data_IF_270613189889
#
_entry.id   IF_270613189889
#
_cell.length_a   1.000
_cell.length_b   1.000
_cell.length_c   1.000
_cell.angle_alpha   90.00
_cell.angle_beta   90.00
_cell.angle_gamma   90.00
#
_symmetry.space_group_name_H-M   'P 1'
#
loop_
_entity.id
_entity.type
_entity.pdbx_description
1 polymer ?
#
# COMPACT_ATOMS: atom_id res chain seq x y z
N UNK A 1 16.53 20.02 -1.08
CA UNK A 1 15.80 18.14 -0.69
C UNK A 1 16.06 16.85 -1.38
N UNK A 2 15.93 17.46 -2.87
CA UNK A 2 16.52 15.94 -3.18
C UNK A 2 17.41 15.33 -2.99
N UNK A 3 18.62 16.15 -3.13
CA UNK A 3 19.99 15.55 -2.91
C UNK A 3 19.66 14.63 -1.35
N UNK A 4 19.07 15.46 -0.35
CA UNK A 4 19.25 14.86 0.83
C UNK A 4 18.49 13.25 1.05
N UNK A 5 17.04 13.52 0.26
CA UNK A 5 16.28 12.13 -0.42
C UNK A 5 17.04 11.25 -0.77
N UNK A 6 17.89 11.27 -1.79
CA UNK A 6 18.65 10.24 -2.74
C UNK A 6 19.95 9.86 -1.76
N UNK A 7 20.46 10.44 -0.76
CA UNK A 7 21.45 10.31 0.24
C UNK A 7 20.77 9.65 1.61
N UNK A 8 18.96 9.87 1.87
CA UNK A 8 18.22 8.84 2.68
C UNK A 8 18.45 7.37 1.91
N UNK A 9 18.16 7.58 1.01
CA UNK A 9 17.86 6.29 0.14
C UNK A 9 19.16 5.47 0.02
N UNK A 10 20.10 5.80 -0.63
CA UNK A 10 21.42 5.21 -0.45
C UNK A 10 21.96 4.81 0.50
N UNK A 11 22.00 5.41 1.76
CA UNK A 11 22.15 5.00 3.61
C UNK A 11 21.74 4.18 3.61
N UNK A 12 20.23 4.09 3.30
CA UNK A 12 19.43 2.76 3.69
C UNK A 12 19.08 1.52 2.40
N UNK A 13 19.48 1.81 1.08
CA UNK A 13 20.21 0.78 0.96
C UNK A 13 21.29 -0.42 1.66
N UNK A 14 22.33 0.56 1.92
CA UNK A 14 23.47 0.31 2.29
C UNK A 14 22.98 -0.52 3.85
N UNK A 15 21.97 -0.10 4.58
CA UNK A 15 21.60 -0.97 5.63
C UNK A 15 21.75 -0.26 7.10
N UNK A 16 22.31 1.20 6.77
CA UNK A 16 22.08 2.43 7.88
C UNK A 16 21.27 2.39 8.18
N UNK A 17 21.54 2.77 9.99
CA UNK A 17 20.52 3.12 10.87
C UNK A 17 20.38 4.61 10.76
N UNK A 18 19.12 5.54 11.32
CA UNK A 18 18.77 6.62 11.09
C UNK A 18 18.65 7.30 12.54
N UNK A 19 19.08 8.29 12.99
CA UNK A 19 19.25 8.83 14.18
C UNK A 19 19.12 10.55 13.77
N UNK A 20 18.64 11.33 14.43
CA UNK A 20 17.84 12.39 14.22
C UNK A 20 17.43 13.26 12.86
N UNK A 21 16.35 12.31 12.58
CA UNK A 21 15.72 12.64 11.59
C UNK A 21 14.75 13.69 12.06
N UNK A 22 14.49 14.26 12.57
CA UNK A 22 13.69 15.49 13.05
C UNK A 22 14.19 16.42 13.00
N UNK A 23 15.69 16.87 13.11
CA UNK A 23 16.23 17.86 12.27
C UNK A 23 16.46 17.74 11.00
N UNK A 24 16.18 17.07 9.98
CA UNK A 24 15.66 16.82 8.56
C UNK A 24 14.32 17.61 8.35
N UNK A 25 13.19 16.66 9.12
CA UNK A 25 12.00 16.93 8.93
C UNK A 25 11.62 18.26 9.00
N UNK A 26 12.61 18.77 10.65
CA UNK A 26 11.70 20.08 10.87
C UNK A 26 13.19 21.45 9.90
N UNK A 27 13.58 21.10 8.90
CA UNK A 27 14.42 21.40 7.92
C UNK A 27 13.49 22.45 7.16
N UNK A 28 13.70 23.98 7.27
CA UNK A 28 13.17 24.81 5.86
C UNK A 28 13.07 24.20 4.77
N UNK A 29 13.60 23.67 4.08
CA UNK A 29 13.66 23.22 2.62
C UNK A 29 12.21 22.57 2.94
N UNK A 30 12.32 20.84 3.75
CA UNK A 30 11.39 20.12 3.43
C UNK A 30 10.05 20.57 4.69
N UNK A 31 9.77 21.73 5.29
CA UNK A 31 8.80 22.20 5.40
C UNK A 31 7.78 22.95 4.33
N UNK A 32 8.61 23.69 3.73
CA UNK A 32 8.36 24.04 2.51
C UNK A 32 7.97 23.51 1.48
N UNK A 33 8.75 22.26 1.05
CA UNK A 33 8.19 21.35 -0.26
C UNK A 33 6.99 20.48 0.47
N UNK A 34 6.85 20.38 2.07
CA UNK A 34 5.69 19.62 2.88
C UNK A 34 4.71 20.45 2.45
N UNK A 35 4.57 22.14 2.36
CA UNK A 35 3.53 22.66 2.43
C UNK A 35 3.10 22.69 0.68
N UNK A 36 3.98 22.88 0.41
CA UNK A 36 3.51 22.60 -1.29
C UNK A 36 2.78 21.63 -2.17
N UNK A 37 3.34 20.72 -1.71
CA UNK A 37 2.68 18.96 -1.22
C UNK A 37 1.04 18.78 -1.25
N UNK A 38 0.86 19.58 -0.04
CA UNK A 38 -0.47 19.67 0.96
C UNK A 38 -1.16 20.50 -0.03
N UNK A 39 -0.49 21.47 -0.59
CA UNK A 39 -1.40 22.98 -1.35
C UNK A 39 -2.12 22.22 -2.39
N UNK A 40 -1.40 21.33 -3.29
CA UNK A 40 -1.57 20.76 -4.49
C UNK A 40 -2.79 19.47 -4.19
N UNK A 41 -3.07 19.02 -3.02
CA UNK A 41 -4.02 17.81 -2.77
C UNK A 41 -5.30 17.95 -2.78
N UNK A 42 -6.21 17.42 -3.21
CA UNK A 42 -7.41 17.35 -3.61
C UNK A 42 -8.07 17.43 -2.50
N UNK A 43 -7.56 16.50 -1.16
CA UNK A 43 -8.25 16.88 0.14
C UNK A 43 -7.83 17.97 1.12
N UNK A 44 -6.96 19.34 0.44
CA UNK A 44 -6.30 20.36 1.61
C UNK A 44 -7.57 21.32 2.01
N UNK A 45 -8.42 20.92 1.27
CA UNK A 45 -9.79 22.15 1.49
C UNK A 45 -10.87 21.44 2.22
N UNK A 46 -10.52 20.18 2.62
CA UNK A 46 -11.53 19.53 3.76
C UNK A 46 -11.00 20.01 4.60
N UNK A 47 -12.30 19.59 5.42
CA UNK A 47 -12.36 20.63 6.79
C UNK A 47 -11.65 19.44 7.98
N UNK A 48 -11.15 19.68 8.60
CA UNK A 48 -10.68 18.89 9.97
C UNK A 48 -11.98 19.28 11.18
N UNK A 49 -11.64 18.36 12.29
CA UNK A 49 -12.28 19.16 13.40
C UNK A 49 -12.39 20.59 14.02
N UNK A 50 -11.25 21.18 13.84
CA UNK A 50 -10.74 22.47 13.94
C UNK A 50 -11.22 23.29 13.23
N UNK A 51 -12.61 22.78 12.04
CA UNK A 51 -13.08 24.12 10.69
C UNK A 51 -11.80 23.74 10.07
N UNK A 52 -10.66 24.51 10.35
CA UNK A 52 -9.12 24.75 9.27
C UNK A 52 -9.31 24.32 7.75
N UNK A 53 -8.36 24.63 6.72
CA UNK A 53 -8.07 24.45 5.57
C UNK A 53 -6.78 24.60 5.34
N UNK A 54 -6.17 24.39 4.13
CA UNK A 54 -4.77 24.77 3.57
C UNK A 54 -4.97 26.59 2.99
N UNK A 55 -6.13 26.82 3.17
CA UNK A 55 -6.27 28.45 2.81
C UNK A 55 -6.52 28.96 4.31
N UNK A 56 -6.29 28.62 5.22
CA UNK A 56 -6.12 29.21 6.23
C UNK A 56 -4.41 29.23 6.96
N UNK A 57 -3.22 28.19 6.48
CA UNK A 57 -2.16 28.61 6.29
C UNK A 57 -1.69 29.43 5.05
N UNK A 58 -2.43 29.64 4.11
CA UNK A 58 -1.72 30.43 3.04
C UNK A 58 -1.80 31.80 3.14
N UNK A 59 -2.52 32.04 4.31
CA UNK A 59 -2.51 33.84 4.68
C UNK A 59 -1.12 33.64 5.28
N UNK A 60 -0.24 33.30 5.93
CA UNK A 60 0.59 32.91 6.48
C UNK A 60 1.91 33.06 5.36
N UNK A 61 2.97 34.29 6.42
CA UNK A 61 4.56 33.75 5.75
C UNK A 61 4.97 32.23 5.83
N UNK A 62 6.31 32.14 5.02
CA UNK A 62 7.03 31.10 4.61
C UNK A 62 7.58 30.82 6.64
N UNK A 63 7.92 32.42 7.09
CA UNK A 63 8.73 32.11 7.98
C UNK A 63 7.54 31.21 9.13
N UNK A 64 6.21 32.27 9.11
CA UNK A 64 5.32 31.52 10.43
C UNK A 64 5.12 30.18 10.22
N UNK A 65 5.03 29.81 9.21
CA UNK A 65 4.75 28.43 9.30
C UNK A 65 5.83 27.44 9.32
N UNK A 66 6.79 27.61 9.32
CA UNK A 66 7.89 27.59 9.75
C UNK A 66 8.11 26.97 10.99
N UNK A 67 8.27 28.09 11.52
CA UNK A 67 8.00 28.86 13.34
C UNK A 67 6.85 27.44 14.17
N UNK A 68 5.68 27.12 13.39
CA UNK A 68 4.68 26.89 13.92
C UNK A 68 4.95 25.31 13.69
N UNK A 69 5.17 24.74 12.57
CA UNK A 69 6.00 23.40 12.24
C UNK A 69 6.91 23.08 13.62
N UNK A 70 8.12 23.86 13.22
CA UNK A 70 9.15 23.07 14.86
C UNK A 70 8.68 23.85 15.78
N UNK A 71 7.61 24.67 16.30
CA UNK A 71 7.17 24.53 17.58
C UNK A 71 6.29 23.06 18.12
N UNK A 72 5.47 22.45 17.03
CA UNK A 72 4.68 21.32 17.13
C UNK A 72 5.40 20.47 17.27
N UNK A 73 6.41 20.28 16.65
CA UNK A 73 7.83 19.02 16.07
C UNK A 73 8.32 19.02 17.58
N UNK A 74 8.61 20.37 18.16
CA UNK A 74 8.68 19.82 19.59
C UNK A 74 8.36 19.09 20.77
N UNK A 75 7.16 19.89 20.65
CA UNK A 75 5.99 19.13 21.59
C UNK A 75 4.60 18.68 20.46
N UNK A 76 4.86 17.63 20.13
CA UNK A 76 3.52 17.68 19.24
C UNK A 76 2.55 16.54 20.27
N UNK A 77 1.68 17.37 19.83
CA UNK A 77 0.01 16.98 20.10
C UNK A 77 -0.90 16.81 19.05
N UNK A 78 -1.46 15.98 18.84
CA UNK A 78 -2.37 15.71 17.33
C UNK A 78 -3.90 16.22 17.70
N UNK A 79 -4.37 16.62 16.87
CA UNK A 79 -5.58 17.16 17.22
C UNK A 79 -6.39 16.01 16.72
N UNK A 80 -7.99 16.26 17.36
CA UNK A 80 -8.78 15.10 17.09
C UNK A 80 -8.80 14.67 15.57
N UNK A 81 -9.08 13.50 15.34
CA UNK A 81 -9.50 13.20 13.89
C UNK A 81 -10.83 13.37 13.45
N UNK A 82 -11.62 13.92 12.77
CA UNK A 82 -12.81 13.96 12.06
C UNK A 82 -13.17 12.90 11.52
N UNK A 83 -14.28 12.20 12.09
CA UNK A 83 -14.55 10.85 11.75
C UNK A 83 -15.83 11.51 10.59
N UNK A 84 -16.00 10.71 9.28
CA UNK A 84 -16.57 10.66 8.24
C UNK A 84 -16.50 9.01 7.41
N UNK A 85 -18.03 8.92 7.20
CA UNK A 85 -18.10 7.51 6.31
C UNK A 85 -18.81 7.71 5.06
N UNK A 86 -17.84 6.80 4.20
CA UNK A 86 -17.79 7.34 2.72
C UNK A 86 -18.98 5.82 2.24
N UNK A 87 -19.60 5.61 1.40
CA UNK A 87 -20.42 4.57 1.23
C UNK A 87 -19.27 3.79 0.02
N UNK A 88 -19.37 2.58 -0.13
CA UNK A 88 -18.61 1.85 -0.64
C UNK A 88 -19.52 1.47 -1.64
N UNK A 89 -18.93 1.74 -3.06
CA UNK A 89 -19.56 1.36 -4.35
C UNK A 89 -20.01 -0.01 -4.50
N UNK A 90 -21.16 -0.19 -4.93
CA UNK A 90 -21.84 -1.85 -4.78
C UNK A 90 -22.07 -2.49 -3.74
N UNK A 91 -22.26 -1.77 -2.62
CA UNK A 91 -22.37 -2.14 -1.10
C UNK A 91 -23.11 -0.86 -0.21
N UNK A 92 -23.96 -1.28 0.74
CA UNK A 92 -24.67 -0.64 1.75
C UNK A 92 -23.47 -0.62 2.78
N UNK A 93 -22.23 -0.72 2.68
CA UNK A 93 -21.13 -0.35 4.00
C UNK A 93 -20.60 0.49 3.72
N UNK A 94 -20.60 1.50 4.85
CA UNK A 94 -19.44 2.69 4.67
C UNK A 94 -18.54 2.23 4.87
N UNK A 95 -17.59 3.18 4.50
CA UNK A 95 -15.93 3.22 5.27
C UNK A 95 -15.53 4.15 5.95
N UNK A 96 -15.43 3.86 7.03
CA UNK A 96 -15.00 5.28 8.22
C UNK A 96 -13.48 5.73 7.69
N UNK A 97 -13.70 7.19 7.27
CA UNK A 97 -12.31 7.85 6.94
C UNK A 97 -12.28 8.80 7.91
N UNK A 98 -10.82 8.80 8.60
CA UNK A 98 -10.47 10.11 9.56
C UNK A 98 -9.37 11.13 8.97
N UNK A 99 -10.26 12.34 8.91
CA UNK A 99 -9.81 13.42 8.87
C UNK A 99 -9.08 13.91 9.61
N UNK A 100 -7.51 14.29 9.59
CA UNK A 100 -6.53 14.96 10.52
C UNK A 100 -6.90 16.62 10.38
N UNK A 101 -6.23 17.49 11.05
CA UNK A 101 -6.66 18.80 11.39
C UNK A 101 -5.20 19.22 10.17
N UNK A 102 -5.77 20.36 9.43
CA UNK A 102 -4.63 20.76 8.45
C UNK A 102 -3.27 20.68 8.98
N UNK A 103 -3.05 21.46 10.43
CA UNK A 103 -1.91 21.25 10.80
C UNK A 103 -1.01 20.00 11.16
N UNK A 104 -1.83 19.45 11.28
CA UNK A 104 -1.66 17.89 11.75
C UNK A 104 -0.89 17.03 10.14
N UNK A 105 -2.10 17.21 9.29
CA UNK A 105 -1.37 16.74 7.81
C UNK A 105 -0.39 17.28 7.19
N UNK A 106 0.53 18.57 7.82
CA UNK A 106 1.58 19.43 7.47
C UNK A 106 2.84 18.87 7.78
N UNK A 107 2.44 18.57 9.16
CA UNK A 107 3.75 17.98 9.69
C UNK A 107 3.83 16.10 9.71
N UNK A 108 2.29 15.39 9.17
CA UNK A 108 2.32 14.11 8.36
C UNK A 108 3.10 14.08 7.13
N UNK A 109 2.78 15.36 6.36
CA UNK A 109 3.78 15.04 5.07
C UNK A 109 4.72 15.67 5.33
N UNK A 110 5.74 16.47 6.11
CA UNK A 110 6.81 16.70 6.69
C UNK A 110 7.54 15.06 6.91
N UNK A 111 6.90 14.36 7.58
CA UNK A 111 7.69 13.30 8.31
C UNK A 111 7.51 12.04 6.61
N UNK A 112 6.27 12.17 5.85
CA UNK A 112 5.92 11.43 4.82
C UNK A 112 7.36 11.41 4.16
N UNK A 113 7.63 12.12 3.50
CA UNK A 113 8.64 12.48 2.30
C UNK A 113 10.53 12.34 3.13
N UNK A 114 10.66 11.98 4.49
CA UNK A 114 11.56 11.96 5.20
C UNK A 114 11.65 10.65 5.25
N UNK A 115 10.63 9.87 5.35
CA UNK A 115 11.08 8.22 5.79
C UNK A 115 10.68 7.32 4.56
N UNK A 116 10.32 7.94 3.27
CA UNK A 116 9.69 7.61 2.24
C UNK A 116 10.90 6.51 1.58
N UNK A 117 12.15 7.89 1.34
CA UNK A 117 13.07 7.39 0.36
C UNK A 117 13.79 6.64 1.78
N UNK A 118 13.91 6.43 3.20
CA UNK A 118 14.40 5.16 4.12
C UNK A 118 13.40 4.06 4.07
N UNK A 119 12.52 4.27 3.89
CA UNK A 119 11.49 2.63 3.69
C UNK A 119 11.83 2.17 2.41
N UNK A 120 11.65 2.79 1.31
CA UNK A 120 11.41 1.94 -0.03
C UNK A 120 12.50 1.47 -0.87
N UNK A 121 13.82 1.47 -0.51
CA UNK A 121 14.86 0.42 -0.41
C UNK A 121 14.66 -0.76 0.18
N UNK A 122 13.96 -0.99 1.23
CA UNK A 122 13.69 -1.93 1.82
C UNK A 122 12.19 -2.86 1.62
N UNK A 123 11.68 -2.25 0.65
CA UNK A 123 10.46 -2.69 0.46
C UNK A 123 10.77 -3.73 -0.54
N UNK A 124 10.10 -5.19 -0.25
CA UNK A 124 9.83 -6.38 -1.24
C UNK A 124 9.51 -6.02 -2.85
N UNK A 125 10.31 -6.43 -3.77
CA UNK A 125 9.95 -5.78 -4.96
C UNK A 125 8.74 -5.75 -5.72
N UNK A 126 7.80 -6.84 -5.38
CA UNK A 126 6.56 -7.21 -5.89
C UNK A 126 5.48 -6.87 -4.86
N UNK A 127 5.76 -5.83 -4.33
CA UNK A 127 4.91 -5.10 -3.32
C UNK A 127 4.74 -3.42 -4.26
N UNK A 128 3.98 -3.13 -4.42
CA UNK A 128 2.86 -2.49 -5.74
C UNK A 128 2.44 -0.81 -5.33
N UNK A 129 1.55 -0.97 -4.19
CA UNK A 129 0.44 -0.48 -4.32
C UNK A 129 0.96 0.93 -3.38
N UNK A 130 0.67 2.07 -3.30
CA UNK A 130 1.16 3.32 -2.55
C UNK A 130 2.81 3.32 -2.74
N UNK A 131 3.37 3.11 -3.69
CA UNK A 131 4.39 3.81 -4.00
C UNK A 131 4.91 4.39 -5.51
N UNK A 132 5.88 5.29 -5.35
CA UNK A 132 6.09 6.02 -6.50
C UNK A 132 6.25 4.97 -8.01
N UNK A 133 6.17 5.34 -9.33
CA UNK A 133 6.21 4.72 -10.37
C UNK A 133 5.95 3.03 -10.04
N UNK A 134 5.46 3.02 -9.16
CA UNK A 134 4.60 1.73 -9.07
C UNK A 134 2.86 1.50 -9.30
N UNK A 135 1.93 0.77 -10.30
CA UNK A 135 0.80 0.96 -10.40
C UNK A 135 0.42 -0.28 -10.11
N UNK A 136 -1.04 -0.11 -10.36
CA UNK A 136 -2.27 -1.22 -10.97
C UNK A 136 -1.21 -2.47 -12.03
N UNK A 137 -1.26 -1.66 -13.18
CA UNK A 137 -0.75 -2.86 -14.61
C UNK A 137 0.33 -3.60 -13.96
N UNK A 138 1.40 -3.18 -13.18
CA UNK A 138 2.37 -3.50 -12.80
C UNK A 138 2.48 -4.77 -12.02
N UNK A 139 1.30 -4.78 -11.43
CA UNK A 139 1.13 -5.53 -10.45
C UNK A 139 -0.06 -6.95 -11.10
N UNK A 140 -0.90 -6.51 -12.03
CA UNK A 140 -1.66 -7.30 -13.04
C UNK A 140 -0.27 -7.96 -13.78
N UNK A 141 0.46 -7.30 -14.69
CA UNK A 141 1.40 -7.61 -15.71
C UNK A 141 2.29 -9.15 -14.56
N UNK A 142 2.75 -8.78 -13.56
CA UNK A 142 3.20 -10.03 -12.57
C UNK A 142 2.33 -11.22 -12.62
N UNK A 143 1.48 -11.33 -12.73
CA UNK A 143 0.70 -11.79 -12.00
C UNK A 143 0.02 -12.97 -13.97
N UNK A 144 0.10 -12.49 -14.48
CA UNK A 144 0.45 -12.67 -16.01
C UNK A 144 1.31 -13.57 -16.40
N UNK A 145 2.54 -12.67 -15.94
CA UNK A 145 3.83 -13.37 -16.63
C UNK A 145 4.26 -14.97 -15.84
N UNK A 146 3.91 -15.14 -14.32
CA UNK A 146 4.06 -16.03 -13.59
C UNK A 146 2.76 -17.37 -14.15
N UNK A 147 1.93 -16.84 -14.75
CA UNK A 147 0.98 -17.68 -15.51
C UNK A 147 1.49 -17.79 -16.83
N UNK A 148 2.14 -17.29 -17.43
CA UNK A 148 2.44 -17.81 -18.94
C UNK A 148 4.09 -18.35 -18.86
N UNK A 149 4.75 -17.41 -18.42
CA UNK A 149 6.12 -18.24 -17.94
C UNK A 149 6.48 -19.17 -17.21
N UNK A 150 5.59 -18.84 -16.28
CA UNK A 150 6.26 -19.90 -14.92
C UNK A 150 5.16 -21.50 -14.63
N UNK A 151 3.74 -21.52 -15.67
CA UNK A 151 2.71 -22.18 -15.26
C UNK A 151 1.92 -22.40 -13.57
N UNK A 152 2.44 -20.91 -12.88
CA UNK A 152 1.51 -21.10 -12.13
C UNK A 152 0.11 -20.59 -12.11
N UNK A 153 -0.90 -21.84 -12.22
CA UNK A 153 -2.55 -21.39 -12.70
C UNK A 153 -2.93 -21.90 -11.07
N UNK A 154 -2.75 -21.91 -9.64
CA UNK A 154 -3.13 -21.72 -8.83
C UNK A 154 -2.46 -20.49 -7.92
N UNK A 155 -3.73 -19.85 -7.31
CA UNK A 155 -3.69 -18.03 -6.96
C UNK A 155 -4.64 -18.77 -5.44
N UNK A 156 -3.46 -18.13 -4.20
CA UNK A 156 -4.05 -18.01 -3.06
C UNK A 156 -4.51 -16.76 -2.74
N UNK A 157 -5.91 -16.32 -2.84
CA UNK A 157 -6.50 -15.00 -2.73
C UNK A 157 -6.75 -14.63 -1.15
N UNK A 158 -6.26 -13.57 -0.10
CA UNK A 158 -6.54 -13.58 1.08
C UNK A 158 -7.37 -12.21 1.37
N UNK A 159 -8.13 -12.08 2.03
CA UNK A 159 -8.58 -10.78 2.25
C UNK A 159 -8.62 -10.60 3.61
N UNK A 160 -7.74 -9.47 4.20
CA UNK A 160 -7.30 -8.75 5.49
C UNK A 160 -8.59 -7.86 6.28
N UNK A 161 -9.44 -8.61 7.30
CA UNK A 161 -10.49 -7.89 8.06
C UNK A 161 -10.23 -6.48 8.31
N UNK A 162 -10.41 -5.26 7.54
CA UNK A 162 -10.46 -4.05 8.22
C UNK A 162 -9.35 -4.24 8.41
N UNK A 163 -8.48 -4.05 7.32
CA UNK A 163 -6.59 -3.79 7.23
C UNK A 163 -6.05 -2.47 8.11
N UNK A 164 -6.52 -1.53 7.66
CA UNK A 164 -6.48 -0.02 8.31
C UNK A 164 -6.69 0.11 9.69
N UNK A 165 -7.85 -0.57 9.93
CA UNK A 165 -8.45 -0.59 11.59
C UNK A 165 -7.63 -0.76 12.12
N UNK A 166 -7.44 -2.33 12.07
CA UNK A 166 -6.66 -3.42 12.64
C UNK A 166 -5.01 -3.44 12.73
N UNK A 167 -4.50 -2.34 12.37
CA UNK A 167 -3.26 -2.73 12.23
C UNK A 167 -2.90 -1.93 14.11
N UNK A 168 -1.74 -3.02 14.53
CA UNK A 168 -0.67 -3.09 16.23
C UNK A 168 -0.08 -2.03 15.84
N UNK A 169 -0.32 -0.88 16.83
CA UNK A 169 0.48 0.23 16.83
C UNK A 169 1.80 -0.15 17.25
N UNK A 170 2.18 -1.31 18.50
CA UNK A 170 3.10 -1.43 19.05
C UNK A 170 4.23 -2.35 18.19
N UNK A 171 3.44 -3.45 17.28
CA UNK A 171 4.24 -4.18 16.37
C UNK A 171 4.33 -3.46 15.07
N UNK A 172 3.74 -2.02 14.42
CA UNK A 172 4.04 -1.33 13.56
C UNK A 172 5.42 -0.60 14.04
N UNK A 173 5.48 0.03 15.41
CA UNK A 173 6.83 0.78 16.02
C UNK A 173 7.86 0.07 16.09
N UNK A 174 7.94 -1.61 16.50
CA UNK A 174 9.12 -2.22 16.48
C UNK A 174 9.16 -2.47 14.73
N UNK A 175 8.36 -2.55 14.06
CA UNK A 175 8.71 -2.95 12.32
C UNK A 175 9.32 -1.56 12.18
N UNK A 176 8.96 -0.13 12.16
CA UNK A 176 9.68 1.26 11.65
C UNK A 176 11.04 0.51 12.40
N UNK A 177 11.36 0.71 13.78
CA UNK A 177 12.16 0.37 14.18
C UNK A 177 13.56 -0.79 13.52
N UNK A 178 13.31 -1.39 12.97
CA UNK A 178 13.65 -3.17 12.51
C UNK A 178 13.93 -2.45 11.02
N UNK A 179 13.47 -1.22 10.28
CA UNK A 179 13.94 -0.58 8.91
C UNK A 179 14.81 -0.06 9.30
N UNK A 180 15.56 0.43 10.43
CA UNK A 180 16.68 1.66 10.40
C UNK A 180 16.01 2.72 11.42
N UNK A 181 15.17 2.85 11.20
CA UNK A 181 14.57 4.20 11.86
C UNK A 181 14.59 4.78 13.63
N UNK A 182 15.58 5.01 14.21
CA UNK A 182 16.38 4.76 15.21
C UNK A 182 15.87 5.96 16.48
N UNK A 183 15.40 7.17 15.54
CA UNK A 183 15.35 8.05 16.14
C UNK A 183 13.55 8.23 17.37
N UNK A 184 13.77 8.42 18.64
CA UNK A 184 12.94 7.71 19.55
C UNK A 184 12.02 8.24 19.08
N UNK A 185 12.17 9.62 19.04
CA UNK A 185 11.73 11.71 19.52
C UNK A 185 10.61 11.18 18.39
N UNK A 186 10.73 10.65 16.65
CA UNK A 186 10.27 10.56 15.97
C UNK A 186 9.20 9.21 15.88
N UNK A 187 9.55 8.59 16.96
CA UNK A 187 8.63 7.32 17.17
C UNK A 187 7.67 7.54 17.97
N UNK A 188 8.17 8.56 18.75
CA UNK A 188 6.63 9.22 19.48
C UNK A 188 5.93 9.93 19.18
N UNK A 189 6.27 10.79 18.03
CA UNK A 189 5.11 11.46 17.23
C UNK A 189 4.61 10.74 16.59
N UNK A 190 5.28 9.72 15.91
CA UNK A 190 3.94 8.51 15.15
C UNK A 190 3.35 7.63 16.27
N UNK A 191 3.71 7.48 17.40
CA UNK A 191 3.15 7.05 18.27
C UNK A 191 1.88 7.60 18.38
N UNK A 192 1.67 9.19 19.08
CA UNK A 192 1.02 10.14 18.98
C UNK A 192 -0.33 10.15 17.52
N UNK A 193 0.59 10.73 16.74
CA UNK A 193 -0.11 9.97 15.21
C UNK A 193 -1.28 8.92 15.87
N UNK A 194 -0.80 7.96 15.74
CA UNK A 194 -1.77 6.15 15.69
C UNK A 194 -2.50 6.51 16.80
N UNK A 195 -2.31 7.11 18.16
CA UNK A 195 -3.34 7.35 18.96
C UNK A 195 -4.12 8.57 19.30
N UNK A 196 -4.21 9.61 17.33
CA UNK A 196 -4.99 10.36 17.33
C UNK A 196 -6.80 10.19 18.20
N UNK A 197 -7.08 10.66 18.84
CA UNK A 197 -8.47 10.99 19.29
C UNK A 197 -9.26 10.81 17.69
N UNK A 198 -10.08 10.21 17.78
CA UNK A 198 -11.01 10.49 16.88
C UNK A 198 -12.42 10.71 17.42
N UNK A 199 -12.95 11.59 16.74
CA UNK A 199 -14.22 12.57 17.30
C UNK A 199 -15.42 11.33 16.86
N UNK A 200 -16.07 11.55 18.53
CA UNK A 200 -17.43 10.62 19.12
C UNK A 200 -16.67 9.02 19.30
N UNK A 201 -15.31 9.30 18.93
CA UNK A 201 -15.20 7.39 19.41
C UNK A 201 -14.14 7.11 20.35
N UNK A 202 -12.96 8.31 20.90
CA UNK A 202 -12.36 8.20 21.55
C UNK A 202 -10.61 8.24 20.93
N UNK A 203 -9.67 7.35 22.15
CA UNK A 203 -8.46 6.88 21.66
C UNK A 203 -8.16 5.89 20.84
N UNK A 204 -7.96 4.89 19.76
CA UNK A 204 -7.51 3.84 19.68
C UNK A 204 -6.49 3.50 20.00
N UNK A 205 -6.88 2.29 20.07
CA UNK A 205 -5.65 0.80 20.62
C UNK A 205 -5.03 0.82 19.52
N UNK A 206 -5.83 0.93 18.75
CA UNK A 206 -4.70 -0.24 17.11
C UNK A 206 -5.63 0.53 15.77
N UNK A 207 -4.63 0.55 14.81
CA UNK A 207 -5.48 1.28 13.12
C UNK A 207 -4.56 2.19 13.30
N UNK A 208 -4.74 3.15 12.45
CA UNK A 208 -3.99 3.77 11.13
C UNK A 208 -5.24 4.64 10.75
N UNK A 209 -5.69 6.15 10.94
CA UNK A 209 -6.40 7.17 10.21
C UNK A 209 -6.42 6.45 8.68
N UNK A 210 -7.80 6.57 8.40
CA UNK A 210 -8.10 6.29 6.72
C UNK A 210 -8.46 7.35 6.14
N UNK A 211 -7.07 8.07 6.21
CA UNK A 211 -7.41 9.56 5.50
C UNK A 211 -6.19 10.29 5.76
N UNK A 212 -5.22 9.89 6.81
CA UNK A 212 -3.85 10.80 6.98
C UNK A 212 -2.89 10.14 5.98
N UNK A 213 -2.23 11.05 5.86
CA UNK A 213 -1.20 11.21 4.90
C UNK A 213 -0.16 10.15 5.32
N UNK A 214 0.32 9.60 6.35
CA UNK A 214 0.95 9.16 6.62
C UNK A 214 0.78 7.45 6.43
N UNK A 215 -0.62 7.41 6.75
CA UNK A 215 -0.85 5.43 6.68
C UNK A 215 -0.67 4.59 5.45
N UNK A 216 -0.70 5.41 4.04
CA UNK A 216 -0.40 4.38 2.93
C UNK A 216 1.14 3.74 3.22
N UNK A 217 2.12 5.08 3.79
CA UNK A 217 3.47 4.42 4.02
C UNK A 217 3.43 3.39 5.52
N UNK A 218 2.63 3.76 6.42
CA UNK A 218 2.64 2.67 7.31
C UNK A 218 2.04 1.44 7.49
N UNK A 219 1.20 1.13 6.36
CA UNK A 219 0.38 0.19 5.75
C UNK A 219 1.39 -0.65 5.18
N UNK A 220 2.32 0.12 4.37
CA UNK A 220 3.44 -0.62 3.40
C UNK A 220 4.15 -1.29 4.27
N UNK A 221 4.81 -0.67 5.21
CA UNK A 221 5.97 -1.39 6.78
C UNK A 221 4.94 -2.80 7.53
N UNK A 222 4.33 -2.25 7.54
CA UNK A 222 3.21 -4.02 8.62
C UNK A 222 3.35 -4.79 7.44
N UNK A 223 2.66 -4.35 6.33
CA UNK A 223 2.92 -5.74 5.27
C UNK A 223 4.37 -6.24 4.70
N UNK A 224 4.82 -5.37 4.54
CA UNK A 224 6.38 -6.17 4.13
C UNK A 224 7.29 -7.30 4.82
N UNK A 225 6.53 -6.90 6.16
CA UNK A 225 7.16 -8.38 6.56
C UNK A 225 6.07 -10.23 6.02
N UNK A 226 5.01 -9.52 5.45
CA UNK A 226 4.38 -11.18 4.87
C UNK A 226 5.08 -10.82 3.51
N UNK A 227 5.46 -9.93 2.96
CA UNK A 227 6.34 -10.06 1.38
C UNK A 227 7.62 -10.65 1.37
N UNK A 228 8.36 -10.34 2.56
CA UNK A 228 9.65 -10.88 2.83
C UNK A 228 9.66 -12.40 3.24
N UNK A 229 8.66 -12.60 4.41
CA UNK A 229 8.16 -14.01 4.80
C UNK A 229 7.98 -14.71 3.70
N UNK A 230 6.87 -14.28 2.75
CA UNK A 230 6.75 -15.22 1.82
C UNK A 230 7.54 -15.58 0.69
N UNK A 231 8.22 -14.93 0.25
CA UNK A 231 9.26 -14.22 -0.32
C UNK A 231 11.15 -15.37 -0.09
N UNK A 232 10.73 -15.71 1.03
CA UNK A 232 12.02 -16.44 2.20
C UNK A 232 11.65 -17.91 1.80
N UNK A 233 10.48 -18.28 1.85
CA UNK A 233 9.83 -19.65 1.88
C UNK A 233 10.58 -20.30 0.31
N UNK A 234 10.79 -19.48 -0.82
CA UNK A 234 10.59 -19.96 -2.23
C UNK A 234 11.85 -18.96 -2.37
N UNK A 235 11.26 -17.70 -2.74
CA UNK A 235 11.97 -16.93 -4.07
C UNK A 235 13.10 -16.78 -3.81
N UNK A 236 13.51 -16.29 -2.73
CA UNK A 236 14.51 -15.76 -1.90
C UNK A 236 15.06 -16.56 -0.91
N UNK A 237 14.66 -17.72 -0.65
CA UNK A 237 15.42 -18.47 0.00
C UNK A 237 16.77 -19.00 -0.44
N UNK A 238 17.46 -19.13 0.82
CA UNK A 238 19.11 -19.43 0.85
C UNK A 238 19.46 -20.61 1.92
N UNK A 239 20.00 -21.61 1.85
CA UNK A 239 20.40 -22.37 2.35
C UNK A 239 21.65 -22.16 3.48
N UNK A 240 21.47 -22.00 4.67
CA UNK A 240 22.41 -21.73 5.80
C UNK A 240 23.77 -22.39 5.66
N UNK A 241 24.95 -21.94 5.26
CA UNK A 241 25.89 -22.02 4.41
C UNK A 241 26.09 -21.94 3.52
N UNK A 242 25.98 -21.55 2.58
CA UNK A 242 25.76 -21.24 1.37
C UNK A 242 25.86 -19.91 0.91
N UNK A 243 27.33 -19.44 0.09
CA UNK A 243 27.59 -18.50 -0.97
C UNK A 243 26.70 -18.11 -1.68
N UNK A 244 26.34 -16.84 -1.31
CA UNK A 244 25.01 -16.26 -2.44
C UNK A 244 25.00 -16.31 -3.83
N UNK A 245 26.78 -16.22 -4.26
CA UNK A 245 27.35 -16.35 -5.60
C UNK A 245 27.15 -17.95 -5.90
N UNK A 246 27.19 -18.78 -5.63
CA UNK A 246 27.91 -20.08 -6.06
C UNK A 246 26.20 -20.98 -6.69
N UNK A 247 25.02 -20.68 -6.14
CA UNK A 247 23.66 -21.54 -6.12
C UNK A 247 22.76 -20.80 -7.40
N UNK A 248 22.20 -19.90 -7.32
CA UNK A 248 21.52 -18.76 -8.24
C UNK A 248 21.60 -19.32 -9.32
N UNK A 249 20.30 -19.98 -9.93
CA UNK A 249 20.18 -20.24 -11.30
C UNK A 249 20.85 -21.63 -11.68
N UNK A 250 21.18 -22.45 -11.12
CA UNK A 250 21.51 -23.59 -11.22
C UNK A 250 20.06 -24.90 -10.72
N UNK A 251 20.22 -26.23 -11.62
CA UNK A 251 19.39 -27.28 -11.14
C UNK A 251 19.74 -27.38 -10.42
N UNK A 252 20.93 -27.34 -9.42
CA UNK A 252 21.32 -27.80 -8.24
C UNK A 252 20.45 -26.78 -7.04
N UNK A 253 20.01 -25.59 -7.07
CA UNK A 253 19.23 -24.74 -6.13
C UNK A 253 18.04 -25.21 -6.22
N UNK A 254 17.75 -26.14 -7.07
CA UNK A 254 16.28 -25.98 -7.30
C UNK A 254 15.85 -27.52 -6.59
N UNK A 255 16.53 -28.21 -6.93
CA UNK A 255 16.29 -29.73 -6.20
C UNK A 255 16.75 -29.27 -4.67
N UNK A 256 18.18 -28.19 -4.41
CA UNK A 256 17.83 -28.74 -3.16
C UNK A 256 16.77 -27.17 -2.36
N UNK A 257 16.25 -26.32 -3.04
CA UNK A 257 15.05 -25.85 -2.29
C UNK A 257 13.58 -26.70 -2.04
N UNK A 258 13.67 -28.12 -3.13
CA UNK A 258 12.82 -28.64 -2.89
C UNK A 258 12.75 -29.68 -1.85
N UNK A 259 14.39 -29.60 -1.18
CA UNK A 259 14.19 -30.73 -0.39
C UNK A 259 14.12 -30.15 1.23
N UNK A 260 14.75 -28.83 1.79
CA UNK A 260 14.58 -27.95 2.70
C UNK A 260 14.02 -27.02 2.80
N UNK A 261 13.11 -26.65 1.86
CA UNK A 261 11.66 -25.73 2.22
C UNK A 261 10.38 -26.96 2.40
N UNK A 262 9.19 -25.79 3.31
CA UNK A 262 7.95 -26.77 3.42
C UNK A 262 7.31 -25.82 2.42
N UNK A 263 7.36 -24.94 2.25
CA UNK A 263 6.39 -23.98 1.47
C UNK A 263 6.90 -23.63 -0.02
N UNK A 264 6.62 -24.99 -1.16
CA UNK A 264 7.02 -24.46 -2.32
C UNK A 264 6.66 -23.88 -3.58
N UNK A 265 7.30 -23.09 -4.53
CA UNK A 265 6.90 -22.69 -5.58
C UNK A 265 5.87 -21.55 -5.47
N UNK A 266 5.70 -20.83 -4.39
CA UNK A 266 5.01 -20.15 -4.10
C UNK A 266 5.71 -18.54 -4.44
N UNK A 267 4.85 -17.40 -5.02
CA UNK A 267 5.61 -15.48 -5.37
C UNK A 267 4.51 -15.02 -5.33
N UNK A 268 4.74 -13.81 -4.27
CA UNK A 268 4.20 -13.15 -3.96
C UNK A 268 3.46 -12.05 -4.49
N UNK A 269 2.59 -11.61 -5.11
CA UNK A 269 2.28 -10.03 -5.65
C UNK A 269 1.45 -9.34 -4.88
N UNK A 270 1.57 -8.36 -4.34
CA UNK A 270 0.49 -7.28 -3.49
C UNK A 270 0.49 -6.15 -3.82
N UNK A 271 -0.86 -5.34 -3.72
CA UNK A 271 -1.34 -4.30 -4.15
C UNK A 271 -1.33 -3.30 -2.98
N UNK A 272 -1.38 -2.52 -1.70
CA UNK A 272 -1.34 -2.09 -0.53
C UNK A 272 -1.88 -3.57 -0.21
N UNK A 273 -3.13 -3.46 0.30
CA UNK A 273 -4.27 -4.78 1.70
C UNK A 273 -4.03 -6.09 0.33
N UNK A 274 -4.52 -5.63 -0.54
CA UNK A 274 -5.03 -6.89 -1.58
C UNK A 274 -3.43 -7.28 -1.96
N UNK A 275 -3.33 -8.89 -1.85
CA UNK A 275 -2.53 -9.70 -2.35
C UNK A 275 -3.31 -10.64 -3.08
N UNK A 276 -1.93 -11.59 -4.04
CA UNK A 276 -2.12 -12.80 -4.43
C UNK A 276 -0.55 -13.79 -3.91
N UNK A 277 -1.01 -15.03 -3.86
CA UNK A 277 0.77 -16.04 -4.07
C UNK A 277 0.15 -17.09 -4.63
N UNK A 278 1.09 -16.64 -6.06
CA UNK A 278 1.09 -17.35 -7.15
C UNK A 278 1.75 -19.03 -6.84
N UNK A 279 0.77 -19.92 -7.60
CA UNK A 279 1.59 -21.33 -7.06
C UNK A 279 1.26 -22.18 -8.32
N UNK A 280 2.28 -23.32 -7.99
CA UNK A 280 2.34 -24.12 -9.42
C UNK A 280 1.30 -25.38 -9.32
N UNK A 281 0.59 -25.82 -8.00
CA UNK A 281 0.63 -26.91 -7.44
C UNK A 281 -0.95 -26.15 -6.72
N UNK A 282 -1.46 -26.97 -6.57
CA UNK A 282 -3.07 -26.99 -5.65
C UNK A 282 -2.53 -27.17 -4.11
N UNK A 283 -2.10 -28.30 -3.68
CA UNK A 283 -1.12 -29.09 -2.76
C UNK A 283 -0.14 -27.41 -2.25
N UNK A 284 0.42 -27.08 -3.04
CA UNK A 284 1.41 -25.73 -2.47
C UNK A 284 0.43 -24.42 -1.86
N UNK A 285 -0.59 -24.22 -3.15
CA UNK A 285 -1.67 -23.03 -2.61
C UNK A 285 -2.07 -23.34 -1.24
N UNK A 286 -2.48 -25.07 -0.84
CA UNK A 286 -3.22 -24.90 0.26
C UNK A 286 -2.43 -24.85 1.30
N UNK A 287 -0.98 -25.07 1.16
CA UNK A 287 -0.29 -25.06 2.49
C UNK A 287 -0.20 -23.70 2.80
N UNK A 288 0.42 -22.61 1.63
CA UNK A 288 0.72 -21.05 1.42
C UNK A 288 -0.95 -20.36 1.98
N UNK A 289 -1.85 -20.99 1.90
CA UNK A 289 -3.11 -20.15 2.29
C UNK A 289 -3.21 -20.34 3.85
N UNK A 290 -2.69 -21.68 4.67
CA UNK A 290 -2.81 -21.99 5.93
C UNK A 290 -1.90 -21.28 6.83
N UNK A 291 -0.48 -21.30 6.28
CA UNK A 291 0.54 -20.58 6.68
C UNK A 291 0.47 -18.79 6.47
N UNK A 292 0.08 -18.64 5.48
CA UNK A 292 -0.33 -17.08 5.86
C UNK A 292 -1.37 -16.69 6.35
N UNK A 293 -2.32 -17.63 7.10
CA UNK A 293 -3.26 -16.79 8.12
C UNK A 293 -2.86 -17.33 9.17
N UNK A 294 -1.97 -18.20 9.84
CA UNK A 294 -1.28 -18.42 10.95
C UNK A 294 -0.12 -17.08 11.05
N UNK A 295 0.63 -16.85 10.18
CA UNK A 295 1.60 -15.85 10.03
C UNK A 295 0.83 -14.53 10.16
N UNK A 296 -0.21 -13.60 9.94
CA UNK A 296 -1.01 -12.85 9.63
C UNK A 296 -1.45 -12.63 11.25
N UNK A 297 -2.27 -13.35 11.91
CA UNK A 297 -2.45 -13.88 12.99
C UNK A 297 -1.89 -13.60 14.20
N UNK A 298 -0.89 -14.74 14.29
CA UNK A 298 0.55 -14.97 15.47
C UNK A 298 1.41 -13.63 15.16
N UNK A 299 1.79 -13.20 13.83
CA UNK A 299 3.08 -12.67 14.00
C UNK A 299 2.37 -11.33 13.74
N UNK A 300 1.18 -10.47 12.84
CA UNK A 300 1.35 -9.14 12.12
C UNK A 300 0.00 -9.05 13.07
N UNK A 301 -0.94 -10.01 14.07
CA UNK A 301 -1.99 -9.66 14.76
C UNK A 301 -3.25 -9.39 14.04
N UNK A 302 -3.41 -9.91 13.00
CA UNK A 302 -4.32 -9.50 11.61
C UNK A 302 -4.85 -10.80 11.69
N UNK A 303 -6.21 -10.40 11.42
CA UNK A 303 -7.40 -11.79 10.95
C UNK A 303 -7.82 -11.83 9.67
N UNK A 304 -8.02 -12.38 8.71
CA UNK A 304 -8.72 -12.42 7.62
C UNK A 304 -10.25 -12.28 7.38
N UNK A 305 -10.73 -12.15 6.32
CA UNK A 305 -12.32 -12.57 5.91
C UNK A 305 -12.29 -13.49 5.28
N UNK A 306 -12.83 -14.70 5.92
CA UNK A 306 -12.66 -15.55 5.51
C UNK A 306 -13.55 -16.40 4.37
N UNK A 307 -14.58 -15.78 4.05
CA UNK A 307 -16.00 -15.53 3.19
C UNK A 307 -15.36 -15.25 1.93
N UNK A 308 -14.10 -14.61 1.74
CA UNK A 308 -13.46 -13.89 0.80
C UNK A 308 -12.33 -14.03 0.54
N UNK A 309 -11.63 -15.28 1.65
CA UNK A 309 -10.31 -15.74 1.27
C UNK A 309 -10.41 -17.29 0.64
N UNK A 310 -9.83 -17.49 -0.56
CA UNK A 310 -9.63 -18.96 -1.05
C UNK A 310 -8.34 -18.84 -1.93
N UNK A 311 -8.78 -20.47 -2.18
CA UNK A 311 -7.51 -21.08 -3.41
C UNK A 311 -8.37 -21.19 -4.63
N UNK A 312 -7.65 -20.11 -5.84
CA UNK A 312 -8.49 -20.48 -6.82
C UNK A 312 -7.87 -21.22 -8.46
N UNK A 313 -8.16 -22.26 -8.93
CA UNK A 313 -7.95 -22.99 -9.80
C UNK A 313 -7.85 -21.92 -11.07
N UNK A 314 -7.11 -20.80 -11.67
CA UNK A 314 -7.52 -19.97 -12.65
C UNK A 314 -7.41 -20.76 -13.79
N UNK A 315 -7.33 -22.07 -14.14
CA UNK A 315 -7.46 -22.66 -15.22
C UNK A 315 -9.19 -23.34 -15.28
N UNK A 316 -9.90 -23.02 -14.26
CA UNK A 316 -11.29 -23.53 -13.99
C UNK A 316 -12.41 -21.87 -14.14
N UNK A 317 -11.75 -21.44 -12.77
CA UNK A 317 -12.61 -20.12 -12.68
C UNK A 317 -11.38 -19.06 -13.05
N UNK A 318 -11.91 -17.68 -12.43
CA UNK A 318 -11.16 -16.35 -12.39
C UNK A 318 -10.89 -15.83 -10.77
N UNK A 319 -9.79 -15.05 -11.42
CA UNK A 319 -10.13 -14.21 -9.50
C UNK A 319 -9.78 -12.76 -10.09
N UNK A 320 -10.31 -12.16 -9.19
CA UNK A 320 -10.31 -10.82 -9.33
C UNK A 320 -9.35 -9.95 -8.60
N UNK A 321 -8.63 -9.07 -9.34
CA UNK A 321 -7.27 -8.60 -8.64
C UNK A 321 -7.27 -7.02 -9.53
N UNK A 322 -7.27 -6.08 -8.49
CA UNK A 322 -7.27 -4.88 -8.71
C UNK A 322 -8.38 -3.94 -10.09
N UNK A 323 -9.20 -4.52 -10.32
CA UNK A 323 -10.65 -3.79 -10.98
C UNK A 323 -10.66 -4.98 -12.26
N UNK A 324 -9.58 -6.05 -12.09
CA UNK A 324 -8.97 -7.47 -13.52
C UNK A 324 -9.66 -8.46 -12.55
N UNK A 325 -10.31 -9.19 -13.94
CA UNK A 325 -10.79 -10.15 -13.83
C UNK A 325 -10.17 -11.46 -14.98
N UNK A 326 -9.00 -11.80 -13.90
CA UNK A 326 -7.92 -12.56 -14.66
C UNK A 326 -8.18 -13.88 -14.32
N UNK A 327 -8.39 -15.33 -15.92
CA UNK A 327 -8.37 -16.59 -16.05
C UNK A 327 -7.38 -17.05 -16.89
N UNK A 328 -7.12 -18.19 -16.83
CA UNK A 328 -6.05 -19.14 -17.57
C UNK A 328 -7.27 -20.05 -19.00
N UNK A 329 -6.80 -19.49 -20.33
CA UNK A 329 -7.13 -20.30 -20.99
C UNK A 329 -6.12 -20.91 -22.07
N UNK A 330 -7.26 -22.23 -22.34
CA UNK A 330 -5.75 -23.17 -23.60
C UNK A 330 -5.56 -21.86 -24.90
N UNK A 331 -4.28 -22.29 -24.89
CA UNK A 331 -3.78 -21.31 -26.41
C UNK A 331 -2.91 -22.29 -26.96
N UNK A 332 -3.05 -23.15 -27.89
CA UNK A 332 -2.15 -24.30 -28.49
C UNK A 332 -0.56 -23.66 -29.22
N UNK A 333 -0.53 -22.58 -29.62
CA UNK A 333 0.78 -22.07 -29.91
C UNK A 333 1.25 -21.42 -28.73
N UNK A 334 0.92 -21.53 -27.45
CA UNK A 334 2.38 -21.25 -26.15
C UNK A 334 2.92 -22.13 -25.82
N UNK A 335 4.24 -21.71 -25.41
CA UNK A 335 4.77 -22.99 -24.60
C UNK A 335 4.52 -23.64 -23.77
N UNK A 336 3.45 -23.30 -23.18
CA UNK A 336 2.39 -24.11 -22.45
C UNK A 336 1.32 -24.59 -22.74
N UNK A 337 0.74 -24.39 -23.76
CA UNK A 337 -0.31 -24.16 -24.00
C UNK A 337 -1.64 -23.86 -23.39
N UNK A 338 -1.34 -22.94 -22.89
CA UNK A 338 -2.35 -21.89 -21.84
C UNK A 338 -2.06 -20.23 -21.88
N UNK A 339 -2.60 -19.43 -21.49
CA UNK A 339 -2.15 -18.22 -21.84
C UNK A 339 -3.01 -17.39 -20.40
N UNK A 340 -2.66 -16.21 -19.46
CA UNK A 340 -3.29 -15.27 -18.66
C UNK A 340 -4.64 -14.41 -19.90
N UNK A 341 -5.63 -14.92 -19.58
CA UNK A 341 -6.09 -13.52 -20.19
C UNK A 341 -6.92 -12.49 -19.09
N UNK A 342 -6.88 -11.33 -19.34
CA UNK A 342 -7.16 -10.32 -18.25
C UNK A 342 -8.41 -9.82 -18.74
N UNK A 343 -9.62 -9.53 -18.47
CA UNK A 343 -10.76 -8.41 -18.93
C UNK A 343 -11.10 -7.53 -17.39
N UNK A 344 -11.77 -6.63 -17.90
CA UNK A 344 -12.24 -6.04 -16.74
C UNK A 344 -13.31 -6.58 -15.69
N UNK A 345 -13.34 -6.37 -14.68
CA UNK A 345 -14.06 -7.32 -13.63
C UNK A 345 -15.63 -6.92 -13.54
N UNK A 346 -16.19 -7.29 -13.24
CA UNK A 346 -18.10 -7.51 -13.34
C UNK A 346 -18.20 -5.58 -12.71
N UNK A 347 -17.82 -5.57 -11.23
CA UNK A 347 -17.92 -4.56 -10.64
C UNK A 347 -17.27 -3.14 -11.24
N UNK A 348 -16.11 -3.32 -12.04
CA UNK A 348 -15.30 -2.56 -12.72
C UNK A 348 -16.25 -2.02 -14.30
N UNK A 349 -16.58 -3.28 -14.42
CA UNK A 349 -17.63 -2.63 -15.89
C UNK A 349 -18.84 -1.87 -15.30
N UNK A 350 -19.77 -2.80 -14.32
CA UNK A 350 -21.05 -1.82 -13.49
C UNK A 350 -20.13 -0.37 -13.08
N UNK A 351 -19.30 0.05 -12.89
CA UNK A 351 -18.73 1.09 -12.35
C UNK A 351 -18.84 2.29 -13.56
N UNK A 352 -18.16 1.84 -14.59
CA UNK A 352 -17.73 2.42 -15.65
C UNK A 352 -19.19 2.93 -16.39
N UNK A 353 -19.84 1.87 -16.73
CA UNK A 353 -20.75 1.86 -17.35
C UNK A 353 -21.99 3.17 -16.57
N UNK A 354 -22.26 2.83 -14.99
CA UNK A 354 -22.95 3.64 -14.43
C UNK A 354 -22.07 5.15 -14.77
N UNK A 355 -21.23 5.29 -14.43
CA UNK A 355 -20.59 6.67 -14.93
C UNK A 355 -20.81 7.28 -16.38
N UNK A 356 -20.31 6.69 -17.11
CA UNK A 356 -20.76 7.16 -18.61
C UNK A 356 -22.01 7.18 -18.87
N UNK A 357 -23.18 6.31 -18.38
CA UNK A 357 -24.26 6.81 -18.38
C UNK A 357 -24.96 8.76 -17.83
N UNK A 358 -24.08 8.17 -16.66
CA UNK A 358 -24.54 9.64 -15.73
C UNK A 358 -23.73 10.93 -16.45
N UNK A 359 -22.57 10.92 -17.02
CA UNK A 359 -22.10 11.85 -17.70
C UNK A 359 -22.85 11.97 -18.84
N UNK A 360 -23.23 11.05 -19.79
CA UNK A 360 -24.23 11.32 -21.18
C UNK A 360 -25.38 11.90 -20.65
N UNK A 361 -26.43 11.57 -19.67
CA UNK A 361 -27.44 12.29 -19.28
C UNK A 361 -27.34 13.64 -18.78
N UNK A 362 -25.99 13.96 -18.12
CA UNK A 362 -25.77 15.58 -18.17
C UNK A 362 -25.15 16.19 -19.56
N UNK A 363 -24.39 15.66 -20.46
CA UNK A 363 -24.51 16.22 -21.59
C UNK A 363 -26.03 16.52 -22.42
N UNK A 364 -27.12 15.26 -22.11
CA UNK A 364 -28.11 15.45 -22.79
C UNK A 364 -29.36 16.62 -22.15
N UNK A 365 -28.97 17.23 -20.72
CA UNK A 365 -29.60 18.43 -19.82
C UNK A 365 -28.75 19.40 -20.22
N UNK A 366 -27.43 19.25 -20.52
CA UNK A 366 -26.74 20.72 -20.59
C UNK A 366 -25.53 20.83 -21.86
N UNK A 367 -25.72 20.75 -23.04
CA UNK A 367 -25.55 20.34 -24.32
C UNK A 367 -24.00 21.69 -24.28
N UNK A 368 -23.27 21.53 -23.69
CA UNK A 368 -21.61 22.31 -24.08
C UNK A 368 -20.97 21.35 -24.72
N UNK A 369 -20.01 22.85 -26.26
CA UNK A 369 -19.06 21.95 -26.71
C UNK A 369 -18.12 22.12 -25.48
N UNK A 370 -17.74 22.20 -24.15
CA UNK A 370 -16.89 22.12 -23.23
C UNK A 370 -17.16 20.73 -22.73
N UNK A 371 -18.43 20.80 -22.65
CA UNK A 371 -18.84 19.25 -21.47
C UNK A 371 -18.93 17.79 -22.48
N UNK A 372 -18.80 18.13 -24.14
CA UNK A 372 -18.90 17.35 -25.11
C UNK A 372 -17.37 16.58 -25.30
N UNK A 373 -16.30 17.96 -24.95
CA UNK A 373 -14.77 17.59 -25.19
C UNK A 373 -14.23 17.00 -23.63
N UNK A 374 -14.95 16.69 -22.85
CA UNK A 374 -14.38 16.61 -21.40
C UNK A 374 -14.96 15.33 -21.09
N UNK A 375 -16.00 15.11 -21.68
CA UNK A 375 -16.46 13.60 -22.07
C UNK A 375 -15.56 12.63 -22.70
N UNK A 376 -15.35 13.18 -23.96
CA UNK A 376 -14.52 12.55 -25.24
C UNK A 376 -13.07 12.26 -24.25
N UNK A 377 -12.44 13.36 -23.39
CA UNK A 377 -10.80 13.36 -22.44
C UNK A 377 -11.31 12.25 -21.91
N UNK A 378 -12.97 11.93 -21.21
CA UNK A 378 -12.98 11.00 -20.23
C UNK A 378 -12.84 9.84 -20.45
N UNK A 379 -13.28 9.47 -22.11
CA UNK A 379 -12.94 8.46 -22.50
C UNK A 379 -12.01 7.94 -23.03
N UNK A 380 -10.93 8.60 -23.18
CA UNK A 380 -9.59 8.07 -23.73
C UNK A 380 -8.70 7.62 -22.17
N UNK A 381 -9.29 7.91 -20.92
CA UNK A 381 -9.03 7.79 -19.51
C UNK A 381 -9.65 6.37 -19.08
N UNK A 382 -10.69 5.65 -19.95
CA UNK A 382 -11.30 4.56 -19.55
C UNK A 382 -10.81 3.15 -19.87
#
# INVERSE_FOLDING_TARGET
MQKAFDELYQQSKNGNNFYKLLEIIGSEQNICLAYRNLKTNSGSKTVGTDGKTIEDIKGLSDREVIETVRKQLADYHPQSVRRVFIPKPGSDKKRPLGIPCIWDRLIQQCILQVLEPICEPKFHNHSYGFRQNRDAHHAVSRVVSMVNMYKHYYCVDVDIKGFFDNVNHGKLLKQIWTLGIRDKRLLCIISKILKSEIEGEGIPDKGTPQGGLISPLLSLIVLNELDWWVSSQWETFTPNGVKKGNMKGSKGWLSYARKYTNLKDGYVVRYADDFKIMCRSYTDAQRYYHATIDFLKSRLKLDISPEKSKVVNLRKNSSDFLGFKIKVLPKGKTRYGYIAKTDMSDKAIKKVTAELKAKVINIRKHTTVGRINAYNLSLIHI
#
